data_IF_653525867151
#
_entry.id   IF_653525867151
#
_cell.length_a   1.000
_cell.length_b   1.000
_cell.length_c   1.000
_cell.angle_alpha   90.00
_cell.angle_beta   90.00
_cell.angle_gamma   90.00
#
_symmetry.space_group_name_H-M   'P 1'
#
loop_
_entity.id
_entity.type
_entity.pdbx_description
1 polymer ?
#
# COMPACT_ATOMS: atom_id res chain seq x y z
N UNK A 1 12.62 -6.92 9.75
CA UNK A 1 12.64 -8.08 9.11
C UNK A 1 12.20 -7.88 8.07
N UNK A 2 13.31 -8.38 6.77
CA UNK A 2 13.17 -8.39 5.47
C UNK A 2 12.25 -9.38 5.04
N UNK A 3 11.10 -8.83 4.83
CA UNK A 3 10.25 -9.53 3.48
C UNK A 3 10.64 -9.89 2.48
N UNK A 4 10.84 -11.03 2.12
CA UNK A 4 11.42 -11.58 1.08
C UNK A 4 9.90 -10.99 -0.35
N UNK A 5 11.13 -11.05 -1.48
CA UNK A 5 10.47 -10.46 -2.96
C UNK A 5 9.19 -11.41 -3.62
N UNK A 6 9.40 -12.17 -3.19
CA UNK A 6 8.48 -13.14 -3.39
C UNK A 6 6.63 -12.93 -2.50
N UNK A 7 7.15 -12.48 -1.43
CA UNK A 7 6.17 -12.26 -0.47
C UNK A 7 5.73 -11.03 -0.68
N UNK A 8 6.47 -9.65 -1.04
CA UNK A 8 6.10 -8.72 -1.58
C UNK A 8 4.97 -8.70 -2.94
N UNK A 9 5.78 -9.93 -3.82
CA UNK A 9 5.15 -9.94 -5.19
C UNK A 9 3.58 -10.89 -4.65
N UNK A 10 3.10 -11.43 -3.65
CA UNK A 10 1.76 -12.24 -3.16
C UNK A 10 0.79 -11.24 -3.00
N UNK A 11 1.18 -10.23 -2.39
CA UNK A 11 0.47 -9.52 -1.32
C UNK A 11 0.21 -7.80 -2.37
N UNK A 12 1.27 -7.63 -3.61
CA UNK A 12 0.75 -6.83 -5.14
C UNK A 12 -0.44 -7.57 -5.46
N UNK A 13 -0.09 -9.01 -5.76
CA UNK A 13 -1.24 -9.39 -6.87
C UNK A 13 -2.46 -9.90 -5.69
N UNK A 14 -2.40 -10.03 -4.67
CA UNK A 14 -3.64 -9.85 -3.37
C UNK A 14 -4.71 -8.56 -3.60
N UNK A 15 -3.66 -7.46 -3.20
CA UNK A 15 -4.10 -6.38 -3.15
C UNK A 15 -5.32 -5.91 -4.49
N UNK A 16 -4.63 -6.40 -5.71
CA UNK A 16 -4.49 -6.35 -7.32
C UNK A 16 -6.05 -7.57 -7.73
N UNK A 17 -6.43 -8.17 -6.97
CA UNK A 17 -7.17 -8.92 -7.46
C UNK A 17 -8.21 -8.47 -6.09
N UNK A 18 -8.19 -7.73 -5.41
CA UNK A 18 -8.69 -7.63 -4.07
C UNK A 18 -9.59 -8.73 -2.78
N UNK A 19 -8.39 -9.60 -3.09
CA UNK A 19 -8.30 -10.50 -2.09
C UNK A 19 -7.79 -10.30 -0.78
N UNK A 20 -6.92 -9.20 -0.88
CA UNK A 20 -6.69 -8.38 0.89
C UNK A 20 -7.07 -6.93 0.40
N UNK A 21 -7.15 -6.53 1.14
CA UNK A 21 -7.38 -4.92 1.55
C UNK A 21 -8.62 -4.41 0.37
N UNK A 22 -8.42 -3.02 0.12
CA UNK A 22 -9.14 -2.10 -0.58
C UNK A 22 -8.31 -1.03 -1.44
N UNK A 23 -8.61 -0.83 -2.93
CA UNK A 23 -8.16 -0.10 -3.23
C UNK A 23 -8.49 1.50 -2.88
N UNK A 24 -8.34 2.40 -2.65
CA UNK A 24 -8.25 3.87 -2.19
C UNK A 24 -7.98 5.10 -3.42
N UNK A 25 -8.93 5.86 -3.86
CA UNK A 25 -9.16 6.95 -5.37
C UNK A 25 -8.78 8.09 -4.07
N UNK A 26 -7.55 8.33 -3.62
CA UNK A 26 -7.46 10.04 -3.07
C UNK A 26 -6.72 10.55 -4.05
N UNK A 27 -6.31 11.90 -4.20
CA UNK A 27 -5.70 12.68 -4.27
C UNK A 27 -4.48 13.52 -3.78
N UNK A 28 -4.54 13.04 -2.47
CA UNK A 28 -3.99 13.61 -1.43
C UNK A 28 -3.78 12.91 0.18
N UNK A 29 -2.37 13.12 0.87
CA UNK A 29 -2.75 12.32 2.20
C UNK A 29 -4.34 12.63 2.91
N UNK A 30 -4.27 13.79 3.16
CA UNK A 30 -5.24 13.71 3.98
C UNK A 30 -7.03 13.42 3.66
N UNK A 31 -7.14 12.88 2.33
CA UNK A 31 -7.75 12.73 1.75
C UNK A 31 -7.68 10.70 2.06
N UNK A 32 -6.38 10.59 1.60
CA UNK A 32 -6.15 8.88 2.04
C UNK A 32 -6.72 8.61 3.24
N UNK A 33 -6.28 8.95 4.30
CA UNK A 33 -6.17 9.13 5.58
C UNK A 33 -7.67 9.24 5.98
N UNK A 34 -8.83 9.92 5.68
CA UNK A 34 -9.98 10.31 5.75
C UNK A 34 -10.85 8.94 5.45
N UNK A 35 -10.84 8.31 4.32
CA UNK A 35 -10.93 7.00 3.74
C UNK A 35 -10.58 5.70 4.63
N UNK A 36 -9.44 6.05 5.32
CA UNK A 36 -8.96 4.62 6.67
C UNK A 36 -10.31 4.54 7.54
N UNK A 37 -10.21 2.93 7.87
CA UNK A 37 -10.88 2.45 9.19
C UNK A 37 -9.98 1.94 9.76
N UNK A 38 -10.53 2.11 11.52
CA UNK A 38 -10.21 1.57 11.78
C UNK A 38 -9.43 -0.01 12.20
N UNK A 39 -7.91 0.12 12.38
CA UNK A 39 -7.12 -0.85 11.84
C UNK A 39 -6.56 -0.95 10.29
N UNK A 40 -6.89 -0.23 9.81
CA UNK A 40 -6.22 0.40 8.39
C UNK A 40 -4.86 0.62 8.34
N UNK A 41 -4.34 0.14 7.49
CA UNK A 41 -3.11 1.13 7.49
C UNK A 41 -2.57 1.33 5.95
N UNK A 42 -2.21 2.63 5.44
CA UNK A 42 -2.24 2.91 4.18
C UNK A 42 -0.85 2.29 3.65
N UNK A 43 -0.65 1.99 2.24
CA UNK A 43 -0.08 0.87 1.21
C UNK A 43 0.01 2.22 0.08
N UNK A 44 1.05 1.57 -0.60
CA UNK A 44 1.23 1.95 -1.84
C UNK A 44 1.71 1.40 -2.65
N UNK A 45 0.91 1.19 -3.50
CA UNK A 45 2.12 0.42 -5.07
C UNK A 45 2.41 1.49 -5.78
N UNK A 46 3.76 1.39 -6.14
CA UNK A 46 4.44 2.48 -6.36
C UNK A 46 5.02 1.21 -7.84
N UNK A 47 5.16 1.85 -9.13
CA UNK A 47 5.49 1.47 -10.39
C UNK A 47 6.71 2.17 -11.11
N UNK A 48 7.87 0.97 -10.14
CA UNK A 48 8.84 1.69 -11.40
C UNK A 48 9.22 1.03 -12.45
N UNK A 49 10.10 1.60 -13.73
CA UNK A 49 10.15 0.92 -14.98
C UNK A 49 10.58 -0.39 -15.01
N UNK A 50 11.44 -0.74 -13.76
CA UNK A 50 11.90 -2.25 -13.46
C UNK A 50 11.57 -2.85 -12.62
N UNK A 51 11.04 -2.32 -12.05
CA UNK A 51 10.08 -3.35 -10.46
C UNK A 51 8.72 -2.93 -10.05
N UNK A 52 7.92 -3.38 -9.51
CA UNK A 52 7.06 -3.16 -8.25
C UNK A 52 7.44 -3.01 -6.71
N UNK A 53 7.25 -1.72 -5.98
CA UNK A 53 7.31 -1.50 -4.66
C UNK A 53 6.10 -1.35 -3.58
N UNK A 54 6.27 -1.85 -2.60
CA UNK A 54 5.23 -2.06 -1.60
C UNK A 54 5.33 -1.35 -0.42
N UNK A 55 4.95 0.09 -0.45
CA UNK A 55 5.31 1.06 0.55
C UNK A 55 4.18 1.56 1.26
N UNK A 56 5.00 1.12 2.81
CA UNK A 56 3.83 1.92 3.70
C UNK A 56 3.98 3.20 4.08
N UNK A 57 2.87 4.14 3.66
CA UNK A 57 2.70 5.58 3.46
C UNK A 57 1.55 6.33 4.41
N UNK A 58 1.34 5.25 5.59
CA UNK A 58 0.40 5.68 6.97
C UNK A 58 0.97 7.13 7.01
N UNK A 59 1.61 7.58 6.95
CA UNK A 59 2.14 9.21 7.76
C UNK A 59 2.45 9.87 6.70
N UNK A 60 2.07 11.12 6.71
CA UNK A 60 2.39 12.32 5.86
C UNK A 60 3.47 12.99 5.44
N UNK A 61 4.78 12.32 6.26
CA UNK A 61 6.24 12.30 5.48
C UNK A 61 6.55 11.28 4.72
N UNK A 62 6.26 9.88 5.14
CA UNK A 62 6.54 8.58 3.66
C UNK A 62 5.07 9.17 2.83
N UNK A 63 4.18 9.97 2.51
CA UNK A 63 3.46 9.96 1.95
C UNK A 63 3.95 11.20 1.02
N UNK A 64 4.49 12.22 1.52
CA UNK A 64 5.86 13.03 0.65
C UNK A 64 6.30 12.60 -0.02
N UNK A 65 7.61 11.33 0.64
CA UNK A 65 8.13 10.91 0.01
C UNK A 65 8.08 10.06 -1.19
N UNK A 66 6.60 9.56 -1.18
CA UNK A 66 6.15 8.79 -2.52
C UNK A 66 6.06 10.02 -3.51
N UNK A 67 5.24 11.08 -3.18
CA UNK A 67 5.21 11.96 -4.38
C UNK A 67 6.04 12.66 -5.23
N UNK A 68 6.98 12.82 -4.05
CA UNK A 68 8.51 13.60 -4.86
C UNK A 68 9.44 12.93 -5.85
N UNK A 69 8.53 11.21 -5.75
CA UNK A 69 9.34 9.95 -6.66
C UNK A 69 8.77 10.08 -8.18
N UNK A 70 7.78 11.47 -8.01
CA UNK A 70 7.13 11.40 -9.65
C UNK A 70 6.45 9.99 -10.06
N UNK A 71 6.63 8.47 -9.13
CA UNK A 71 6.26 7.54 -10.07
C UNK A 71 4.66 7.08 -9.74
N UNK A 72 4.41 6.71 -11.30
CA UNK A 72 2.89 6.28 -10.57
C UNK A 72 2.77 5.31 -9.49
N UNK A 73 1.66 5.82 -8.86
CA UNK A 73 0.98 4.65 -7.36
C UNK A 73 -0.16 4.29 -7.50
N UNK A 74 -0.60 3.26 -6.73
CA UNK A 74 -2.42 3.35 -6.50
C UNK A 74 -1.92 3.09 -4.67
N UNK A 75 -3.14 3.62 -4.00
CA UNK A 75 -3.01 3.85 -2.80
C UNK A 75 -4.26 2.63 -1.94
N UNK A 76 -3.59 1.39 -1.43
CA UNK A 76 -4.23 0.78 -0.47
C UNK A 76 -4.59 0.86 1.09
N UNK A 77 -5.94 0.85 1.34
CA UNK A 77 -5.94 0.43 2.79
C UNK A 77 -5.86 -1.09 2.97
N UNK A 78 -5.28 -1.59 4.04
CA UNK A 78 -5.10 -2.97 4.64
C UNK A 78 -5.25 -2.96 5.75
N UNK A 79 -6.29 -4.40 6.14
CA UNK A 79 -6.34 -4.15 7.75
C UNK A 79 -4.83 -5.51 8.06
N UNK A 80 -4.32 -4.45 9.11
CA UNK A 80 -2.96 -5.16 9.50
C UNK A 80 -3.25 -6.79 10.11
N UNK A 81 -4.52 -6.98 10.30
CA UNK A 81 -5.16 -8.33 10.77
C UNK A 81 -5.20 -9.49 9.59
N UNK A 82 -5.64 -8.43 8.82
CA UNK A 82 -5.94 -9.28 7.69
C UNK A 82 -4.80 -9.69 6.83
N UNK A 83 -3.90 -8.70 6.07
CA UNK A 83 -2.24 -8.86 5.92
C UNK A 83 -1.60 -10.14 6.88
N UNK A 84 -1.70 -10.55 8.27
CA UNK A 84 -0.89 -11.12 9.03
C UNK A 84 -1.45 -12.51 8.49
N UNK A 85 -2.61 -12.73 8.81
CA UNK A 85 -3.50 -13.96 8.35
C UNK A 85 -2.84 -14.42 6.79
N UNK A 86 -3.24 -13.25 5.83
CA UNK A 86 -2.55 -13.78 4.60
C UNK A 86 -1.19 -14.28 4.62
N UNK A 87 -0.29 -13.64 5.56
CA UNK A 87 0.98 -14.44 5.26
C UNK A 87 1.64 -15.34 6.26
N UNK A 88 0.72 -15.62 6.94
CA UNK A 88 0.49 -16.86 8.26
C UNK A 88 0.56 -18.23 6.82
#
# INVERSE_FOLDING_TARGET
>A
MEIKTETINRIIKALEAGDIGRRIGASSYGEASFYLRHGETLFAIAQYPTHRVLLIVDTAERYQQLEYKETPYALYAIDERELKQFLS
#
